data_IF_883317385697
#
_entry.id   IF_883317385697
#
_cell.length_a   1.000
_cell.length_b   1.000
_cell.length_c   1.000
_cell.angle_alpha   90.00
_cell.angle_beta   90.00
_cell.angle_gamma   90.00
#
_symmetry.space_group_name_H-M   'P 1'
#
loop_
_entity.id
_entity.type
_entity.pdbx_description
1 polymer ?
#
# COMPACT_ATOMS: atom_id res chain seq x y z
N UNK A 1 -6.63 24.85 14.90
CA UNK A 1 -5.75 25.59 13.47
C UNK A 1 -6.49 27.29 14.12
N UNK A 2 -5.29 27.86 14.29
CA UNK A 2 -5.56 29.28 14.50
C UNK A 2 -5.15 30.31 12.87
N UNK A 3 -5.94 31.16 12.76
CA UNK A 3 -5.98 31.88 11.36
C UNK A 3 -4.70 31.80 11.46
N UNK A 4 -4.47 31.29 9.68
CA UNK A 4 -3.21 31.28 8.93
C UNK A 4 -2.63 32.08 8.71
N UNK A 5 -1.06 32.56 8.72
CA UNK A 5 -0.77 33.59 8.12
C UNK A 5 -1.16 33.29 6.46
N UNK A 6 -0.53 34.90 5.64
CA UNK A 6 -0.80 34.17 4.21
C UNK A 6 0.20 33.44 3.47
N UNK A 7 0.12 31.99 3.27
CA UNK A 7 1.22 31.23 2.86
C UNK A 7 1.26 31.49 1.73
N UNK A 8 2.78 31.28 1.21
CA UNK A 8 3.32 31.89 -0.07
C UNK A 8 4.17 30.89 -0.88
N UNK A 9 3.28 30.49 -2.35
CA UNK A 9 3.84 29.36 -3.19
C UNK A 9 5.49 29.83 -3.97
N UNK A 10 6.03 29.10 -3.41
CA UNK A 10 7.89 29.00 -4.47
C UNK A 10 7.29 28.01 -5.53
N UNK A 11 7.54 28.39 -6.46
CA UNK A 11 7.00 27.41 -7.99
C UNK A 11 8.85 26.79 -7.87
N UNK A 12 8.99 25.04 -8.21
CA UNK A 12 9.70 24.30 -8.24
C UNK A 12 9.10 23.99 -10.06
N UNK A 13 8.25 24.09 -10.40
CA UNK A 13 7.75 23.17 -11.96
C UNK A 13 9.14 23.50 -13.31
N UNK A 14 9.83 24.55 -13.08
CA UNK A 14 11.06 24.80 -13.67
C UNK A 14 12.08 23.59 -14.13
N UNK A 15 11.86 22.70 -12.77
CA UNK A 15 12.97 21.83 -12.52
C UNK A 15 12.33 20.91 -12.48
N UNK A 16 11.16 20.51 -11.87
CA UNK A 16 9.83 19.33 -11.55
C UNK A 16 8.53 19.93 -11.96
N UNK A 17 8.06 19.33 -13.32
CA UNK A 17 7.26 19.71 -13.82
C UNK A 17 5.58 19.46 -12.41
N UNK A 18 4.83 20.61 -12.30
CA UNK A 18 3.93 20.51 -11.46
C UNK A 18 4.11 20.53 -9.48
N UNK A 19 5.90 20.67 -9.77
CA UNK A 19 6.12 20.66 -8.23
C UNK A 19 6.40 21.78 -7.58
N UNK A 20 6.00 22.47 -6.09
CA UNK A 20 5.68 23.37 -5.87
C UNK A 20 6.04 23.50 -4.08
N UNK A 21 6.26 24.45 -3.55
CA UNK A 21 6.26 24.81 -2.21
C UNK A 21 5.38 25.69 -1.82
N UNK A 22 5.15 25.45 -0.36
CA UNK A 22 3.78 26.46 -0.07
C UNK A 22 4.29 26.60 1.68
N UNK A 23 5.42 27.58 2.26
CA UNK A 23 5.63 28.35 3.00
C UNK A 23 4.62 28.20 4.03
N UNK A 24 5.02 28.41 5.68
CA UNK A 24 3.94 28.56 6.48
C UNK A 24 2.48 28.02 6.44
N UNK A 25 2.82 26.75 5.82
CA UNK A 25 1.40 25.49 5.79
C UNK A 25 0.97 25.42 6.79
N UNK A 26 1.93 25.05 8.21
CA UNK A 26 1.43 24.87 9.65
C UNK A 26 2.17 25.65 10.37
N UNK A 27 2.03 26.07 11.29
CA UNK A 27 2.79 27.10 12.38
C UNK A 27 3.46 26.21 13.25
N UNK A 28 4.81 26.49 13.71
CA UNK A 28 5.27 25.88 14.51
C UNK A 28 5.14 25.06 15.56
N UNK A 29 4.03 25.49 16.71
CA UNK A 29 3.52 25.21 17.37
C UNK A 29 2.42 24.09 16.74
N UNK A 30 2.20 23.83 15.66
CA UNK A 30 0.98 22.69 15.06
C UNK A 30 2.45 21.60 14.71
N UNK A 31 3.41 21.88 14.54
CA UNK A 31 4.49 21.29 13.81
C UNK A 31 4.84 20.48 15.64
N UNK A 32 5.17 21.16 16.19
CA UNK A 32 5.59 20.52 17.42
C UNK A 32 4.41 19.38 18.29
N UNK A 33 3.25 20.05 18.35
CA UNK A 33 2.53 19.04 18.55
C UNK A 33 1.88 18.02 17.94
N UNK A 34 2.06 17.68 16.63
CA UNK A 34 1.87 16.52 15.69
C UNK A 34 3.02 15.71 16.24
N UNK A 35 4.36 16.28 16.22
CA UNK A 35 5.65 15.68 16.51
C UNK A 35 5.63 14.79 17.78
N UNK A 36 5.00 15.85 19.04
CA UNK A 36 4.93 14.94 20.27
C UNK A 36 3.96 14.06 20.32
N UNK A 37 2.23 14.20 19.41
CA UNK A 37 1.93 13.40 19.35
C UNK A 37 1.78 12.01 18.81
N UNK A 38 2.98 11.83 17.70
CA UNK A 38 3.26 10.91 17.10
C UNK A 38 4.60 10.10 17.85
N UNK A 39 5.09 10.62 18.87
CA UNK A 39 6.05 9.96 19.80
C UNK A 39 5.78 9.74 20.75
N UNK A 40 4.13 9.80 21.13
CA UNK A 40 2.98 9.24 22.66
C UNK A 40 2.49 8.25 21.48
N UNK A 41 1.95 8.24 20.27
CA UNK A 41 1.41 7.09 19.72
C UNK A 41 2.46 6.22 19.25
N UNK A 42 3.45 6.14 19.94
CA UNK A 42 4.63 5.42 18.98
C UNK A 42 4.78 5.00 17.25
N UNK A 43 6.36 4.48 17.63
CA UNK A 43 6.72 4.63 15.81
C UNK A 43 6.91 2.86 15.52
N UNK A 44 5.84 2.43 14.41
CA UNK A 44 6.11 1.12 14.12
C UNK A 44 7.34 1.29 13.00
N UNK A 45 8.86 0.26 13.10
CA UNK A 45 9.76 0.49 12.35
C UNK A 45 9.20 -0.67 10.98
N UNK A 46 9.42 0.38 10.08
CA UNK A 46 8.82 -0.45 8.60
C UNK A 46 10.15 -0.72 7.66
N UNK A 47 10.24 -1.70 7.38
CA UNK A 47 11.24 -2.35 6.45
C UNK A 47 10.26 -3.20 5.20
N UNK A 48 10.85 -2.38 4.42
CA UNK A 48 10.26 -2.91 3.14
C UNK A 48 10.96 -2.89 1.68
N UNK A 49 11.84 -3.96 1.70
CA UNK A 49 12.60 -3.99 0.34
C UNK A 49 13.80 -2.79 0.47
N UNK A 50 13.49 -1.75 -0.11
CA UNK A 50 14.92 -0.92 0.12
C UNK A 50 14.27 0.68 0.57
N UNK A 51 13.60 0.44 1.86
CA UNK A 51 13.15 1.40 2.25
C UNK A 51 13.41 0.65 4.02
N UNK A 52 13.73 1.24 4.53
CA UNK A 52 13.86 1.74 6.60
C UNK A 52 13.87 2.95 6.80
N UNK A 53 12.69 2.79 7.84
CA UNK A 53 12.03 4.21 8.33
C UNK A 53 10.97 4.04 9.95
N UNK A 54 11.26 4.63 10.20
CA UNK A 54 10.13 4.96 11.51
C UNK A 54 8.68 5.26 10.57
N UNK A 55 7.68 4.28 10.59
CA UNK A 55 6.36 4.95 10.29
C UNK A 55 5.26 4.75 10.96
N UNK A 56 4.38 5.97 10.95
CA UNK A 56 2.47 6.00 11.52
C UNK A 56 1.75 6.05 10.81
N UNK A 57 0.68 5.82 11.01
CA UNK A 57 -0.59 6.22 9.82
C UNK A 57 -1.57 6.16 10.68
N UNK A 58 -2.11 7.46 10.82
CA UNK A 58 -3.24 8.01 11.60
C UNK A 58 -4.67 8.48 10.39
N UNK A 59 -6.03 8.10 10.58
CA UNK A 59 -7.07 8.68 9.93
C UNK A 59 -7.06 10.31 10.94
N UNK A 60 -7.30 11.65 10.07
CA UNK A 60 -7.49 12.71 11.06
C UNK A 60 -8.90 12.90 10.95
N UNK A 61 -8.94 13.57 11.94
CA UNK A 61 -10.60 14.17 12.12
C UNK A 61 -10.84 15.49 10.52
N UNK A 62 -12.06 15.34 10.12
CA UNK A 62 -12.35 16.41 9.03
C UNK A 62 -12.46 18.13 9.45
N UNK A 63 -12.21 17.86 10.68
CA UNK A 63 -12.00 19.75 11.23
C UNK A 63 -10.10 19.83 11.03
N UNK A 64 -9.42 19.11 10.69
CA UNK A 64 -8.17 19.05 11.10
C UNK A 64 -7.85 18.96 9.06
N UNK A 65 -7.97 18.13 8.86
CA UNK A 65 -8.06 18.13 6.82
C UNK A 65 -8.56 19.19 6.79
N UNK A 66 -9.69 19.53 6.95
CA UNK A 66 -10.29 21.21 6.30
C UNK A 66 -9.58 22.44 6.84
N UNK A 67 -8.88 22.28 8.56
CA UNK A 67 -7.92 23.32 8.68
C UNK A 67 -6.75 23.40 8.11
N UNK A 68 -6.14 21.96 7.19
CA UNK A 68 -4.85 22.51 6.53
C UNK A 68 -5.43 22.98 5.13
N UNK A 69 -6.44 22.13 4.44
CA UNK A 69 -7.25 22.58 3.29
C UNK A 69 -7.48 24.10 3.27
N UNK A 70 -7.61 24.80 4.68
CA UNK A 70 -7.97 26.77 3.72
C UNK A 70 -6.56 26.97 4.07
N UNK A 71 -5.62 26.36 4.41
CA UNK A 71 -4.35 27.18 3.95
C UNK A 71 -3.47 27.05 2.32
N UNK A 72 -3.82 25.51 2.11
CA UNK A 72 -3.17 25.02 1.08
C UNK A 72 -4.17 25.56 -0.67
N UNK A 73 -5.58 25.53 -0.19
CA UNK A 73 -6.40 25.82 -1.55
C UNK A 73 -6.22 26.94 -2.00
N UNK A 74 -5.72 28.20 -2.03
CA UNK A 74 -5.72 29.38 -2.92
C UNK A 74 -4.45 28.72 -3.18
N UNK A 75 -2.66 28.76 -3.04
CA UNK A 75 -1.54 27.76 -3.54
C UNK A 75 -2.33 27.02 -4.82
N UNK A 76 -2.79 25.61 -4.24
CA UNK A 76 -2.96 24.43 -5.07
C UNK A 76 -3.71 25.07 -6.22
N UNK A 77 -4.82 25.78 -6.00
CA UNK A 77 -6.34 26.23 -7.25
C UNK A 77 -5.28 26.98 -8.03
N UNK A 78 -4.11 28.03 -7.78
CA UNK A 78 -3.50 28.73 -8.65
C UNK A 78 -2.25 28.03 -9.35
N UNK A 79 -1.76 26.63 -8.76
CA UNK A 79 -0.67 26.46 -9.16
C UNK A 79 -0.58 24.92 -9.93
N UNK A 80 -2.02 24.61 -9.13
CA UNK A 80 -2.67 23.43 -10.44
C UNK A 80 -3.98 23.07 -9.76
N UNK A 81 -4.39 24.38 -10.68
CA UNK A 81 -5.88 24.54 -11.17
C UNK A 81 -6.69 23.00 -11.58
N UNK A 82 -6.49 21.99 -12.03
CA UNK A 82 -6.81 20.82 -12.47
C UNK A 82 -7.15 20.37 -13.69
N UNK A 83 -7.16 19.60 -14.93
CA UNK A 83 -7.19 19.26 -15.79
C UNK A 83 -8.69 18.27 -15.94
N UNK A 84 -9.17 18.47 -17.41
CA UNK A 84 -10.15 17.22 -17.67
C UNK A 84 -11.43 17.45 -16.75
N UNK A 85 -11.74 18.77 -16.14
CA UNK A 85 -12.74 18.70 -15.18
C UNK A 85 -12.32 18.85 -13.56
N UNK A 86 -11.35 17.87 -13.63
CA UNK A 86 -10.56 17.57 -12.39
C UNK A 86 -10.66 18.91 -11.41
N UNK A 87 -10.98 19.14 -10.21
CA UNK A 87 -10.92 20.51 -9.04
C UNK A 87 -10.24 20.10 -7.98
N UNK A 88 -9.30 20.90 -7.49
CA UNK A 88 -8.78 20.92 -5.92
C UNK A 88 -10.28 21.15 -4.95
N UNK A 89 -10.30 19.46 -4.67
CA UNK A 89 -11.64 19.81 -3.23
C UNK A 89 -11.40 19.41 -2.24
N UNK A 90 -9.83 19.35 -1.66
CA UNK A 90 -9.77 19.05 -0.60
C UNK A 90 -8.25 18.27 0.19
N UNK A 91 -8.10 17.95 1.81
CA UNK A 91 -7.30 17.17 1.89
C UNK A 91 -7.44 15.83 2.31
N UNK A 92 -6.52 14.97 2.16
CA UNK A 92 -7.37 13.15 2.41
C UNK A 92 -7.10 13.36 3.56
N UNK A 93 -8.07 12.43 4.19
CA UNK A 93 -7.65 12.21 5.93
C UNK A 93 -6.75 11.28 6.40
N UNK A 94 -5.82 10.86 5.22
CA UNK A 94 -5.35 9.38 6.02
C UNK A 94 -3.53 10.43 5.84
N UNK A 95 -3.57 10.41 7.19
CA UNK A 95 -1.61 11.22 7.38
C UNK A 95 -0.85 10.14 7.35
N UNK A 96 0.36 10.14 7.06
CA UNK A 96 1.36 8.99 7.21
C UNK A 96 3.00 9.85 7.55
N UNK A 97 2.56 9.11 8.89
CA UNK A 97 4.32 9.97 9.63
C UNK A 97 5.33 9.16 9.21
N UNK A 98 6.36 9.77 8.91
CA UNK A 98 7.59 9.41 8.62
C UNK A 98 9.04 9.78 9.69
N UNK A 99 9.72 9.16 10.50
CA UNK A 99 10.51 9.70 10.90
C UNK A 99 12.32 8.95 10.51
N UNK A 100 13.07 9.77 10.42
CA UNK A 100 14.54 9.29 10.08
C UNK A 100 15.21 9.48 10.90
N UNK A 101 16.01 8.83 11.52
CA UNK A 101 16.84 8.98 12.62
C UNK A 101 18.52 9.41 12.33
N UNK A 102 19.05 10.69 12.77
CA UNK A 102 20.43 11.03 11.97
C UNK A 102 21.29 9.32 12.54
N UNK A 103 21.93 8.79 11.19
CA UNK A 103 23.13 8.00 11.52
C UNK A 103 23.02 6.72 11.51
N UNK A 104 21.44 6.25 11.41
CA UNK A 104 20.70 4.73 11.18
C UNK A 104 20.68 4.24 9.86
N UNK A 105 20.96 5.43 8.72
CA UNK A 105 20.69 5.33 7.31
C UNK A 105 19.44 4.79 6.73
N UNK A 106 18.70 5.43 7.59
CA UNK A 106 17.21 5.14 6.91
C UNK A 106 16.48 5.97 6.09
N UNK A 107 16.21 5.44 5.14
CA UNK A 107 15.20 6.28 3.60
C UNK A 107 14.51 5.93 3.31
N UNK A 108 14.04 6.50 2.33
CA UNK A 108 12.76 6.21 1.28
C UNK A 108 13.58 6.36 -0.12
N UNK A 109 13.18 5.41 -0.82
CA UNK A 109 13.77 5.19 -2.14
C UNK A 109 13.79 5.50 -2.90
N UNK A 110 14.24 6.43 -4.01
CA UNK A 110 13.88 6.53 -5.35
C UNK A 110 12.20 6.08 -5.86
N UNK A 111 11.27 6.68 -5.90
CA UNK A 111 9.77 6.45 -6.40
C UNK A 111 8.72 7.52 -6.93
N UNK A 112 8.01 6.85 -7.95
CA UNK A 112 6.63 7.85 -8.23
C UNK A 112 5.46 7.51 -7.18
N UNK A 113 4.74 8.36 -6.61
CA UNK A 113 3.39 8.12 -5.65
C UNK A 113 2.32 7.89 -6.89
N UNK A 114 1.56 6.84 -6.32
CA UNK A 114 0.41 6.55 -6.76
C UNK A 114 -0.84 7.86 -6.10
N UNK A 115 -2.05 7.69 -6.80
CA UNK A 115 -3.54 8.52 -6.04
C UNK A 115 -3.68 6.98 -5.52
N UNK A 116 -4.33 7.96 -4.61
CA UNK A 116 -5.50 7.06 -3.56
C UNK A 116 -6.85 7.54 -3.87
N UNK A 117 -7.77 7.09 -3.56
CA UNK A 117 -9.17 7.65 -3.14
C UNK A 117 -8.80 8.08 -1.70
N UNK A 118 -10.47 9.05 -1.50
CA UNK A 118 -10.44 9.61 -0.18
C UNK A 118 -10.69 8.73 0.90
N UNK A 119 -10.00 8.56 2.08
CA UNK A 119 -9.95 7.84 3.04
C UNK A 119 -11.00 8.23 4.16
N UNK A 120 -11.87 7.23 4.92
CA UNK A 120 -12.60 7.62 5.83
C UNK A 120 -12.31 6.91 7.13
N UNK A 121 -13.38 6.91 7.79
CA UNK A 121 -14.02 6.10 9.04
C UNK A 121 -15.11 5.24 8.49
N UNK A 122 -14.76 3.52 8.80
CA UNK A 122 -15.57 2.50 8.68
C UNK A 122 -17.10 2.79 9.48
N UNK A 123 -18.29 2.17 9.60
CA UNK A 123 -19.39 1.77 10.13
C UNK A 123 -19.56 1.42 11.21
N UNK A 124 -18.46 0.73 12.12
CA UNK A 124 -18.04 0.27 13.17
C UNK A 124 -17.74 1.36 14.33
N UNK A 125 -18.28 2.49 14.31
CA UNK A 125 -17.95 3.84 15.39
C UNK A 125 -16.66 4.03 15.15
N UNK A 126 -15.89 4.18 14.29
CA UNK A 126 -14.60 4.51 13.81
C UNK A 126 -13.65 4.22 14.58
N UNK A 127 -13.80 2.58 14.24
CA UNK A 127 -12.80 1.93 15.09
C UNK A 127 -11.48 1.77 14.25
N UNK A 128 -12.32 1.76 12.57
CA UNK A 128 -11.51 1.22 11.28
C UNK A 128 -11.45 2.05 10.46
N UNK A 129 -10.30 1.94 9.41
CA UNK A 129 -10.20 2.78 8.71
C UNK A 129 -10.39 2.92 7.22
N UNK A 130 -11.68 3.19 6.40
CA UNK A 130 -11.35 2.84 5.02
C UNK A 130 -10.90 3.41 4.28
N UNK A 131 -9.66 2.84 3.39
CA UNK A 131 -9.39 3.04 2.38
C UNK A 131 -9.92 3.61 1.25
N UNK A 132 -11.12 3.20 1.04
CA UNK A 132 -11.87 4.20 -0.33
C UNK A 132 -13.33 4.30 0.48
N UNK A 133 -13.78 5.85 0.97
CA UNK A 133 -14.73 6.03 2.04
C UNK A 133 -15.46 7.18 0.70
N UNK A 134 -15.25 6.43 -1.14
CA UNK A 134 -16.03 7.37 -2.02
C UNK A 134 -17.38 7.27 -2.30
N UNK A 135 -17.69 7.62 -2.12
CA UNK A 135 -19.59 7.83 -1.91
C UNK A 135 -20.00 7.41 -3.32
N UNK A 136 -20.28 5.73 -3.41
CA UNK A 136 -20.70 5.51 -4.86
C UNK A 136 -22.17 5.95 -5.26
N UNK A 137 -22.88 6.63 -4.38
CA UNK A 137 -24.02 7.36 -4.93
C UNK A 137 -23.85 8.55 -5.69
N UNK A 138 -22.60 8.74 -4.81
CA UNK A 138 -22.27 10.97 -5.15
C UNK A 138 -22.48 10.62 -6.88
N UNK A 139 -22.68 12.15 -7.25
CA UNK A 139 -22.48 12.51 -8.69
C UNK A 139 -21.25 13.05 -9.04
N UNK A 140 -19.80 12.87 -8.19
CA UNK A 140 -18.88 13.68 -8.19
C UNK A 140 -18.19 12.18 -7.99
N UNK A 141 -16.66 12.00 -8.74
CA UNK A 141 -15.55 11.34 -8.13
C UNK A 141 -14.94 11.60 -7.70
N UNK A 142 -14.05 11.31 -7.09
CA UNK A 142 -12.93 11.80 -6.15
C UNK A 142 -11.49 10.99 -6.22
N UNK A 143 -10.31 11.76 -6.47
CA UNK A 143 -9.17 10.84 -6.40
C UNK A 143 -8.13 12.12 -6.27
N UNK A 144 -7.02 11.37 -5.09
CA UNK A 144 -5.66 11.81 -5.05
C UNK A 144 -4.66 12.88 -6.40
N UNK A 145 -4.38 13.44 -6.74
CA UNK A 145 -3.81 13.74 -7.29
C UNK A 145 -2.06 14.65 -7.40
N UNK A 146 -2.49 14.90 -6.19
CA UNK A 146 -0.87 15.38 -5.80
C UNK A 146 -0.18 15.33 -4.20
N UNK A 147 0.59 14.40 -4.31
CA UNK A 147 1.73 14.35 -2.90
C UNK A 147 1.61 15.63 -2.21
N UNK A 148 1.24 15.51 -0.82
CA UNK A 148 1.68 16.83 0.59
C UNK A 148 3.00 16.69 1.28
N UNK A 149 3.61 16.62 1.23
CA UNK A 149 4.79 16.16 2.47
C UNK A 149 4.72 17.64 3.34
N UNK A 150 4.84 17.26 4.48
CA UNK A 150 4.18 18.35 5.53
C UNK A 150 5.58 18.33 6.13
N UNK A 151 6.58 19.02 6.44
CA UNK A 151 7.97 18.97 7.21
C UNK A 151 7.46 19.52 8.53
N UNK A 152 7.71 18.83 9.32
CA UNK A 152 7.30 18.92 11.02
C UNK A 152 8.52 19.36 12.16
N UNK A 153 10.15 18.85 11.41
CA UNK A 153 11.26 19.07 12.04
C UNK A 153 12.10 20.33 10.78
N UNK A 154 13.17 20.45 11.28
CA UNK A 154 14.33 21.22 10.44
C UNK A 154 16.32 21.05 10.93
N UNK A 155 15.98 20.67 12.53
CA UNK A 155 17.44 20.80 13.38
C UNK A 155 17.98 19.74 12.52
N UNK A 156 18.14 19.37 11.74
CA UNK A 156 19.16 18.37 11.21
C UNK A 156 19.91 18.97 9.81
N UNK A 157 20.72 17.73 9.88
CA UNK A 157 21.99 17.61 8.38
C UNK A 157 21.85 16.26 7.56
N UNK A 158 21.32 17.04 6.41
CA UNK A 158 20.98 15.67 4.95
C UNK A 158 19.18 15.79 5.10
N UNK A 159 18.58 14.47 4.99
CA UNK A 159 17.12 14.39 4.97
C UNK A 159 16.30 15.34 4.18
N UNK A 160 17.32 15.78 3.22
CA UNK A 160 16.65 16.34 2.00
C UNK A 160 15.58 15.86 1.05
N UNK A 161 14.33 16.03 0.78
CA UNK A 161 13.67 15.36 -0.41
C UNK A 161 13.93 15.50 -2.02
N UNK A 162 14.72 14.76 -2.35
CA UNK A 162 15.31 14.84 -4.05
C UNK A 162 14.60 14.25 -4.86
N UNK A 163 14.62 15.20 -5.87
CA UNK A 163 13.77 14.52 -7.15
C UNK A 163 15.55 14.24 -8.49
N UNK A 164 14.69 13.39 -8.81
CA UNK A 164 15.89 12.53 -9.84
C UNK A 164 15.24 13.00 -11.71
N UNK A 165 16.08 12.66 -12.41
CA UNK A 165 15.74 12.93 -13.40
C UNK A 165 14.86 11.60 -13.87
N UNK A 166 14.07 11.32 -14.66
CA UNK A 166 13.39 10.45 -15.53
C UNK A 166 14.04 9.26 -16.28
N UNK A 167 13.65 8.56 -16.26
CA UNK A 167 14.68 6.78 -16.86
C UNK A 167 14.56 7.14 -18.53
N UNK A 168 13.73 8.07 -19.06
CA UNK A 168 13.35 8.54 -20.39
C UNK A 168 14.48 9.76 -20.62
N UNK A 169 14.51 10.71 -20.07
CA UNK A 169 15.39 11.64 -20.05
C UNK A 169 17.07 11.24 -19.49
N UNK A 170 17.26 10.22 -18.98
CA UNK A 170 18.80 10.23 -18.45
C UNK A 170 18.81 8.54 -18.12
N UNK A 171 18.70 7.71 -19.58
CA UNK A 171 18.68 6.43 -19.28
C UNK A 171 20.19 5.60 -18.65
N UNK A 172 21.01 6.21 -18.60
CA UNK A 172 22.28 5.57 -18.08
C UNK A 172 22.75 6.04 -17.21
N UNK A 173 22.08 7.11 -16.65
CA UNK A 173 22.43 7.69 -15.35
C UNK A 173 20.67 7.75 -14.23
N UNK A 174 20.24 6.96 -13.64
CA UNK A 174 18.59 7.31 -12.59
C UNK A 174 18.89 8.42 -11.50
N UNK A 175 20.39 8.50 -11.16
CA UNK A 175 20.71 9.71 -9.88
C UNK A 175 21.07 10.88 -9.99
N UNK A 176 20.98 11.10 -11.30
CA UNK A 176 20.57 12.98 -12.09
C UNK A 176 19.57 13.59 -10.86
N UNK A 177 20.27 13.98 -10.32
CA UNK A 177 19.20 15.02 -9.19
C UNK A 177 19.09 16.44 -10.05
N UNK A 178 17.54 16.27 -10.49
CA UNK A 178 16.78 18.02 -10.66
C UNK A 178 17.03 18.93 -9.83
N UNK A 179 16.29 18.15 -8.24
CA UNK A 179 16.00 19.23 -7.56
C UNK A 179 16.76 18.61 -6.06
N UNK A 180 17.01 19.25 -5.15
CA UNK A 180 16.98 18.73 -3.57
C UNK A 180 16.62 20.18 -2.30
N UNK A 181 15.18 19.57 -2.08
CA UNK A 181 14.39 20.13 -1.27
C UNK A 181 14.76 20.43 0.35
N UNK A 182 15.55 21.26 0.99
CA UNK A 182 16.11 20.80 2.56
C UNK A 182 14.85 21.31 3.57
N UNK A 183 13.84 20.74 4.01
CA UNK A 183 13.25 20.39 4.67
C UNK A 183 13.33 21.71 5.96
N UNK A 184 12.29 22.37 5.61
CA UNK A 184 11.97 23.44 6.69
C UNK A 184 10.43 23.28 7.08
N UNK A 185 10.65 23.51 8.86
CA UNK A 185 9.52 23.24 9.49
C UNK A 185 8.67 24.23 9.48
N UNK A 186 7.34 23.48 8.87
CA UNK A 186 5.95 24.10 8.60
C UNK A 186 5.38 24.52 6.96
N UNK A 187 6.66 24.23 6.21
CA UNK A 187 6.49 23.75 5.20
C UNK A 187 5.88 22.82 4.57
N UNK A 188 4.86 23.02 3.28
CA UNK A 188 4.55 22.07 2.80
C UNK A 188 5.14 22.14 1.43
N UNK A 189 5.65 20.88 1.01
CA UNK A 189 6.27 20.30 -0.67
C UNK A 189 4.95 19.64 -1.07
N UNK A 190 4.73 20.02 -2.42
CA UNK A 190 3.77 19.19 -3.36
C UNK A 190 3.99 19.22 -4.37
N UNK A 191 3.51 17.75 -5.31
CA UNK A 191 3.92 17.15 -6.69
C UNK A 191 2.76 16.51 -6.84
N UNK A 192 3.18 15.81 -8.37
CA UNK A 192 2.38 15.26 -9.08
C UNK A 192 2.23 13.79 -8.49
N UNK A 193 0.93 13.03 -8.82
CA UNK A 193 0.79 11.50 -8.48
C UNK A 193 0.16 11.19 -9.70
N UNK A 194 0.35 9.78 -10.34
CA UNK A 194 0.39 8.85 -10.97
C UNK A 194 -1.22 8.12 -10.39
N UNK A 195 -2.00 8.88 -11.57
CA UNK A 195 -3.55 7.94 -11.11
C UNK A 195 -4.28 6.41 -11.97
N UNK A 196 -4.19 5.62 -11.04
CA UNK A 196 -3.99 4.02 -11.98
C UNK A 196 -2.64 3.38 -12.01
N UNK A 197 -2.61 2.19 -12.66
CA UNK A 197 -1.69 1.98 -12.66
C UNK A 197 -1.43 2.02 -14.04
N UNK A 198 -1.74 1.82 -15.17
CA UNK A 198 -1.50 2.37 -16.55
C UNK A 198 -0.56 3.72 -16.27
N UNK A 199 -1.10 4.59 -15.75
CA UNK A 199 -0.48 6.13 -15.46
C UNK A 199 1.03 5.95 -14.76
N UNK A 200 0.90 4.99 -13.69
CA UNK A 200 2.13 5.11 -12.69
C UNK A 200 3.02 4.08 -13.61
N UNK A 201 2.98 3.11 -14.39
CA UNK A 201 3.87 2.47 -15.46
C UNK A 201 4.38 3.60 -16.24
N UNK A 202 3.62 4.14 -16.73
CA UNK A 202 3.75 5.42 -17.34
C UNK A 202 4.86 6.31 -16.82
N UNK A 203 4.77 7.08 -16.14
CA UNK A 203 5.44 7.65 -14.88
C UNK A 203 6.63 6.83 -14.23
N UNK A 204 6.52 6.19 -13.87
CA UNK A 204 7.94 5.34 -13.45
C UNK A 204 9.08 5.79 -14.24
N UNK A 205 8.47 5.84 -15.79
CA UNK A 205 9.49 5.90 -16.89
C UNK A 205 10.30 7.18 -17.40
N UNK A 206 8.56 8.29 -17.45
CA UNK A 206 8.76 9.15 -17.55
C UNK A 206 8.68 10.83 -16.95
N UNK A 207 8.30 10.49 -15.69
CA UNK A 207 8.47 11.43 -14.66
C UNK A 207 9.54 11.61 -13.71
N UNK A 208 9.68 12.73 -13.04
CA UNK A 208 10.89 12.58 -11.97
C UNK A 208 10.42 11.83 -10.71
N UNK A 209 11.74 10.89 -10.55
CA UNK A 209 10.94 10.12 -9.40
C UNK A 209 11.57 10.67 -7.99
N UNK A 210 11.19 10.95 -6.60
CA UNK A 210 11.95 11.08 -5.57
C UNK A 210 11.81 10.56 -4.01
N UNK A 211 12.83 10.74 -3.58
CA UNK A 211 13.54 10.39 -2.06
C UNK A 211 13.59 11.14 -0.94
N UNK A 212 13.45 10.68 0.38
CA UNK A 212 13.58 10.93 1.28
C UNK A 212 15.08 10.63 1.88
N UNK A 213 16.16 11.65 1.64
CA UNK A 213 17.69 10.77 1.88
C UNK A 213 17.78 10.98 3.17
N UNK A 214 18.86 10.05 3.94
CA UNK A 214 19.59 9.78 5.11
C UNK A 214 19.65 11.31 5.58
N UNK A 215 19.12 10.93 7.25
CA UNK A 215 19.64 12.16 7.74
C UNK A 215 20.92 11.70 8.65
N UNK A 216 22.63 12.83 8.07
CA UNK A 216 23.55 12.41 8.44
C UNK A 216 23.46 12.83 10.07
N UNK A 217 23.21 14.05 10.81
CA UNK A 217 23.47 14.62 11.93
C UNK A 217 22.72 15.71 12.37
N UNK A 218 22.36 15.68 13.70
CA UNK A 218 21.40 16.24 14.41
C UNK A 218 20.41 15.60 14.76
N UNK A 219 18.69 16.37 15.12
CA UNK A 219 17.82 15.84 15.45
C UNK A 219 16.89 14.81 14.63
N UNK A 220 15.69 14.20 14.58
CA UNK A 220 15.14 13.51 13.61
C UNK A 220 14.40 13.90 13.18
N UNK A 221 14.61 14.02 11.19
CA UNK A 221 13.76 14.40 10.26
C UNK A 221 11.75 13.60 10.26
N UNK A 222 11.41 14.57 11.06
CA UNK A 222 9.45 13.99 10.86
C UNK A 222 8.90 15.06 10.08
N UNK A 223 8.25 13.89 8.80
CA UNK A 223 7.72 14.60 7.95
C UNK A 223 6.47 13.61 7.57
N UNK A 224 5.13 14.23 7.48
CA UNK A 224 3.65 13.68 7.41
C UNK A 224 3.63 14.07 5.67
N UNK A 225 3.07 12.54 5.31
CA UNK A 225 2.74 12.50 4.44
C UNK A 225 1.09 12.21 3.39
N UNK A 226 0.63 13.05 2.99
CA UNK A 226 -1.16 12.95 2.71
C UNK A 226 -1.42 14.13 1.46
N UNK A 227 -2.21 13.68 1.15
CA UNK A 227 -2.77 14.16 -0.71
C UNK A 227 -3.60 14.82 -0.89
N UNK A 228 -3.84 15.97 -1.85
CA UNK A 228 -5.03 16.99 -2.42
C UNK A 228 -5.47 15.97 -3.19
N UNK A 229 -7.20 15.66 -2.32
CA UNK A 229 -8.15 15.25 -3.08
C UNK A 229 -9.12 16.08 -4.46
N UNK A 230 -8.67 15.39 -5.58
CA UNK A 230 -9.48 16.80 -6.60
C UNK A 230 -10.92 15.76 -6.44
N UNK A 231 -11.99 16.81 -7.24
CA UNK A 231 -13.13 15.92 -7.67
C UNK A 231 -13.63 16.57 -9.15
N UNK A 232 -14.10 16.04 -9.84
CA UNK A 232 -14.62 16.15 -10.94
C UNK A 232 -16.42 15.77 -10.94
N UNK A 233 -17.51 16.49 -11.53
CA UNK A 233 -18.97 15.65 -11.90
C UNK A 233 -18.38 14.56 -12.27
N UNK A 234 -18.58 13.30 -11.83
CA UNK A 234 -18.78 11.51 -12.47
C UNK A 234 -19.24 11.93 -14.12
N UNK A 235 -18.42 12.02 -14.79
CA UNK A 235 -18.62 11.49 -16.52
C UNK A 235 -19.83 10.47 -16.40
N UNK A 236 -21.02 10.50 -16.88
CA UNK A 236 -22.00 9.03 -16.98
C UNK A 236 -20.80 8.63 -17.41
N UNK A 237 -20.60 7.20 -16.79
CA UNK A 237 -20.14 6.38 -17.59
C UNK A 237 -20.59 6.31 -18.87
N UNK A 238 -19.95 5.89 -20.19
CA UNK A 238 -20.93 5.89 -21.28
C UNK A 238 -21.72 4.57 -20.91
N UNK A 239 -22.62 5.06 -21.27
CA UNK A 239 -24.24 4.67 -20.49
C UNK A 239 -24.22 3.46 -19.76
N UNK A 240 -23.48 3.68 -18.04
CA UNK A 240 -23.16 2.16 -17.49
C UNK A 240 -24.10 1.14 -17.85
N UNK A 241 -23.26 0.61 -19.65
CA UNK A 241 -23.94 -0.43 -20.07
C UNK A 241 -23.98 -1.71 -19.07
N UNK A 242 -23.65 -1.57 -17.91
CA UNK A 242 -23.43 -2.56 -16.53
C UNK A 242 -24.82 -2.96 -16.02
N UNK A 243 -25.82 -2.22 -15.89
CA UNK A 243 -27.14 -2.00 -15.25
C UNK A 243 -28.03 -3.64 -15.53
N UNK A 244 -27.77 -2.97 -17.22
CA UNK A 244 -28.87 -4.22 -18.30
C UNK A 244 -27.47 -5.14 -18.77
N UNK A 245 -26.02 -4.98 -18.52
CA UNK A 245 -24.79 -5.71 -19.12
C UNK A 245 -24.75 -7.11 -18.69
N UNK A 246 -25.07 -8.35 -19.26
CA UNK A 246 -25.14 -9.73 -18.45
C UNK A 246 -24.32 -10.34 -18.11
N UNK A 247 -23.85 -9.31 -17.85
CA UNK A 247 -21.76 -9.47 -17.57
C UNK A 247 -21.61 -9.14 -15.92
N UNK A 248 -22.03 -7.94 -15.84
CA UNK A 248 -21.74 -7.22 -14.26
C UNK A 248 -23.11 -6.97 -13.52
N UNK A 249 -24.16 -6.90 -14.11
CA UNK A 249 -25.58 -6.86 -13.32
C UNK A 249 -25.57 -8.28 -12.23
N UNK A 250 -25.01 -8.96 -11.67
CA UNK A 250 -24.90 -9.86 -10.88
C UNK A 250 -23.81 -9.73 -9.96
N UNK A 251 -22.87 -8.89 -9.72
CA UNK A 251 -21.85 -8.13 -9.37
C UNK A 251 -21.68 -8.32 -7.68
N UNK A 252 -22.92 -7.18 -7.58
CA UNK A 252 -23.53 -7.43 -6.53
C UNK A 252 -24.08 -8.70 -5.60
N UNK A 253 -24.29 -9.43 -6.36
CA UNK A 253 -25.03 -10.91 -5.78
C UNK A 253 -24.03 -11.96 -5.77
N UNK A 254 -22.79 -11.52 -6.65
CA UNK A 254 -21.66 -12.48 -6.64
C UNK A 254 -20.87 -12.47 -5.76
N UNK A 255 -20.68 -10.90 -5.17
CA UNK A 255 -20.12 -10.13 -3.75
C UNK A 255 -20.25 -10.94 -2.79
N UNK A 256 -22.00 -10.67 -2.65
CA UNK A 256 -22.97 -11.23 -1.09
C UNK A 256 -22.73 -12.75 -1.10
N UNK A 257 -22.82 -13.71 -2.10
CA UNK A 257 -22.35 -15.08 -2.62
C UNK A 257 -21.04 -15.96 -1.77
N UNK A 258 -20.24 -14.86 -2.37
CA UNK A 258 -18.39 -15.84 -2.15
C UNK A 258 -17.86 -14.66 -1.50
N UNK A 259 -17.96 -13.22 -1.02
CA UNK A 259 -17.29 -13.39 -0.10
C UNK A 259 -17.29 -13.37 1.64
N UNK A 260 -16.39 -13.78 1.95
CA UNK A 260 -16.89 -14.65 3.39
C UNK A 260 -17.55 -13.64 4.23
N UNK A 261 -18.77 -14.59 4.99
CA UNK A 261 -18.92 -13.80 5.77
C UNK A 261 -19.00 -14.42 7.57
N UNK A 262 -18.54 -15.65 7.70
CA UNK A 262 -17.94 -16.34 8.63
C UNK A 262 -17.66 -15.19 9.81
N UNK A 263 -18.34 -15.35 11.12
CA UNK A 263 -17.84 -15.06 12.06
C UNK A 263 -16.59 -15.37 12.61
N UNK A 264 -16.08 -16.47 11.79
CA UNK A 264 -14.49 -16.85 12.30
C UNK A 264 -13.55 -16.06 11.70
N UNK A 265 -13.96 -15.68 10.58
CA UNK A 265 -13.06 -14.58 10.28
C UNK A 265 -12.41 -13.05 10.66
N UNK A 266 -11.33 -12.54 10.38
CA UNK A 266 -10.89 -11.44 11.64
C UNK A 266 -11.53 -10.59 10.25
N UNK A 267 -12.74 -9.64 11.33
CA UNK A 267 -12.87 -8.60 11.04
C UNK A 267 -11.78 -7.58 10.02
N UNK A 268 -10.68 -7.77 10.20
CA UNK A 268 -9.33 -6.90 9.73
C UNK A 268 -8.84 -7.51 8.48
N UNK A 269 -8.76 -8.66 8.18
CA UNK A 269 -8.46 -9.71 7.18
C UNK A 269 -9.74 -9.36 6.63
N UNK A 270 -10.81 -9.61 6.65
CA UNK A 270 -12.04 -9.60 5.57
C UNK A 270 -11.95 -8.39 5.06
N UNK A 271 -11.67 -7.33 5.53
CA UNK A 271 -11.78 -5.77 4.99
C UNK A 271 -10.34 -5.35 4.28
N UNK A 272 -8.91 -6.04 4.34
CA UNK A 272 -8.11 -5.64 3.86
C UNK A 272 -7.98 -6.76 2.79
N UNK A 273 -8.67 -7.87 2.76
CA UNK A 273 -8.58 -8.32 1.22
C UNK A 273 -9.82 -8.24 0.51
N UNK A 274 -11.36 -8.24 0.91
CA UNK A 274 -12.37 -7.66 0.04
C UNK A 274 -12.08 -6.53 -0.95
N UNK A 275 -11.33 -5.74 -1.00
CA UNK A 275 -10.83 -4.65 -1.93
C UNK A 275 -10.09 -5.55 -3.47
N UNK A 276 -9.69 -6.73 -3.27
CA UNK A 276 -9.19 -7.42 -3.99
C UNK A 276 -9.67 -8.30 -4.64
N UNK A 277 -11.07 -8.85 -4.14
CA UNK A 277 -12.22 -9.26 -4.80
C UNK A 277 -12.88 -8.62 -6.03
N UNK A 278 -12.32 -9.07 -7.08
CA UNK A 278 -13.23 -8.93 -8.64
C UNK A 278 -13.87 -10.16 -9.09
N UNK A 279 -15.24 -9.82 -8.93
CA UNK A 279 -16.53 -11.02 -9.72
C UNK A 279 -15.94 -11.76 -10.71
N UNK A 280 -15.11 -10.51 -11.61
CA UNK A 280 -15.14 -11.40 -13.11
C UNK A 280 -13.67 -12.28 -13.03
N UNK A 281 -12.88 -12.11 -12.01
CA UNK A 281 -11.50 -12.86 -12.07
C UNK A 281 -12.06 -15.05 -12.16
N UNK A 282 -13.11 -15.29 -11.62
CA UNK A 282 -13.57 -16.42 -11.40
C UNK A 282 -13.18 -17.05 -9.79
N UNK A 283 -11.58 -17.28 -9.93
CA UNK A 283 -10.66 -18.13 -9.28
C UNK A 283 -10.85 -17.64 -7.58
N UNK A 284 -11.22 -16.35 -7.19
CA UNK A 284 -11.41 -15.77 -5.99
C UNK A 284 -12.15 -15.71 -4.64
N UNK A 285 -13.09 -17.14 -5.48
CA UNK A 285 -13.82 -17.80 -4.95
C UNK A 285 -13.33 -18.81 -4.47
N UNK A 286 -11.96 -19.33 -4.53
CA UNK A 286 -11.13 -20.24 -3.78
C UNK A 286 -10.24 -19.63 -2.59
N UNK A 287 -10.67 -18.59 -2.34
CA UNK A 287 -9.26 -17.93 -0.99
C UNK A 287 -10.14 -19.15 0.24
N UNK A 288 -10.76 -18.44 0.56
CA UNK A 288 -10.94 -19.57 1.83
C UNK A 288 -10.98 -21.50 1.66
N UNK A 289 -10.93 -21.68 0.25
CA UNK A 289 -10.72 -23.63 0.24
C UNK A 289 -9.25 -23.28 0.29
N UNK A 290 -8.46 -22.74 -0.75
CA UNK A 290 -6.96 -22.28 -0.54
C UNK A 290 -6.61 -22.21 0.81
N UNK A 291 -6.85 -21.36 1.88
CA UNK A 291 -6.75 -21.13 3.13
C UNK A 291 -6.79 -22.69 4.38
N UNK A 292 -7.94 -23.03 3.74
CA UNK A 292 -8.25 -24.36 4.16
C UNK A 292 -7.34 -25.95 3.83
N UNK A 293 -6.96 -25.90 2.62
CA UNK A 293 -6.42 -26.68 2.11
C UNK A 293 -4.90 -26.80 2.26
N UNK A 294 -4.05 -25.45 1.89
CA UNK A 294 -2.67 -25.06 2.90
C UNK A 294 -2.90 -25.83 4.31
N UNK A 295 -3.84 -24.81 5.06
CA UNK A 295 -4.20 -26.02 6.71
C UNK A 295 -4.09 -27.37 7.09
N UNK A 296 -4.93 -28.20 5.63
CA UNK A 296 -4.81 -29.74 5.82
C UNK A 296 -3.79 -30.08 5.75
N UNK A 297 -2.49 -29.81 4.36
CA UNK A 297 -1.59 -30.69 4.17
C UNK A 297 -0.55 -30.19 4.25
N UNK A 298 -0.87 -29.48 5.28
CA UNK A 298 0.52 -28.35 5.76
C UNK A 298 2.06 -28.06 5.09
N UNK A 299 1.13 -27.62 3.85
CA UNK A 299 2.14 -27.35 2.87
C UNK A 299 3.15 -25.76 3.14
N UNK A 300 4.58 -26.14 3.07
CA UNK A 300 5.70 -24.78 3.81
C UNK A 300 5.75 -24.15 2.32
N UNK A 301 6.17 -24.50 1.33
CA UNK A 301 6.48 -23.95 0.41
C UNK A 301 5.23 -24.12 -0.81
N UNK A 302 5.00 -22.99 -1.09
CA UNK A 302 3.47 -22.89 -2.04
C UNK A 302 4.04 -21.68 -3.04
N UNK A 303 3.85 -22.06 -4.47
CA UNK A 303 4.21 -21.59 -5.40
C UNK A 303 2.50 -20.85 -5.89
N UNK A 304 2.58 -20.06 -6.37
CA UNK A 304 1.30 -19.19 -7.36
C UNK A 304 1.99 -18.88 -8.51
N UNK A 305 0.75 -19.28 -9.22
CA UNK A 305 1.22 -18.31 -10.80
C UNK A 305 0.02 -17.56 -10.29
N UNK A 306 0.46 -16.09 -10.62
CA UNK A 306 -0.44 -14.90 -10.56
C UNK A 306 -0.37 -14.50 -8.81
N UNK A 307 -0.98 -13.50 -8.59
CA UNK A 307 -1.00 -12.91 -7.53
C UNK A 307 -2.55 -12.25 -7.11
N UNK A 308 -3.59 -12.11 -6.16
CA UNK A 308 -4.11 -10.87 -6.17
C UNK A 308 -5.42 -12.12 -4.47
N UNK A 309 -6.27 -11.76 -4.97
CA UNK A 309 -7.31 -12.13 -3.57
C UNK A 309 -7.32 -13.18 -3.04
N UNK A 310 -6.57 -14.69 -3.65
CA UNK A 310 -6.20 -15.67 -3.04
C UNK A 310 -5.16 -15.65 -2.56
N UNK A 311 -3.92 -14.87 -2.44
CA UNK A 311 -2.28 -14.98 -2.39
C UNK A 311 -2.65 -14.20 -0.39
N UNK A 312 -3.32 -13.30 0.37
CA UNK A 312 -3.67 -13.22 1.53
C UNK A 312 -4.35 -14.47 2.16
N UNK A 313 -5.07 -15.42 1.35
CA UNK A 313 -5.66 -16.60 2.03
C UNK A 313 -4.33 -17.46 2.35
N UNK A 314 -3.38 -17.85 1.45
CA UNK A 314 -2.55 -18.82 1.43
C UNK A 314 -1.75 -17.88 2.22
N UNK A 315 -0.93 -16.60 2.59
CA UNK A 315 -0.11 -16.26 3.37
C UNK A 315 -0.95 -16.75 4.98
N UNK A 316 -2.17 -15.96 5.48
CA UNK A 316 -2.66 -16.66 6.27
C UNK A 316 -2.47 -17.83 6.76
N UNK A 317 -2.87 -19.26 6.23
CA UNK A 317 -2.54 -20.08 6.45
C UNK A 317 -1.43 -20.88 6.44
N UNK A 318 -0.38 -20.15 5.82
CA UNK A 318 1.42 -20.72 6.48
C UNK A 318 1.89 -19.90 7.39
N UNK A 319 1.21 -19.06 8.11
CA UNK A 319 1.46 -18.60 9.12
C UNK A 319 0.76 -19.74 10.49
N UNK A 320 -0.73 -19.58 10.43
CA UNK A 320 -1.57 -20.03 11.05
C UNK A 320 -1.16 -21.51 11.02
N UNK A 321 -0.37 -22.13 10.24
CA UNK A 321 0.62 -23.44 10.47
C UNK A 321 1.79 -23.38 10.77
N UNK A 322 2.80 -22.52 10.81
CA UNK A 322 3.77 -22.41 11.73
C UNK A 322 3.40 -22.01 12.91
N UNK A 323 2.41 -21.66 13.42
CA UNK A 323 2.04 -20.78 14.64
C UNK A 323 1.69 -22.14 15.34
N UNK A 324 0.54 -23.28 14.85
CA UNK A 324 0.70 -24.40 15.07
C UNK A 324 1.39 -25.32 15.80
N UNK A 325 2.27 -25.33 14.46
CA UNK A 325 3.43 -26.72 14.42
C UNK A 325 4.37 -26.32 15.62
N UNK A 326 4.61 -25.18 16.03
CA UNK A 326 5.43 -24.15 17.09
C UNK A 326 4.84 -24.55 18.43
N UNK A 327 3.14 -24.95 18.69
CA UNK A 327 2.93 -25.09 19.40
C UNK A 327 3.18 -27.01 19.99
N UNK A 328 2.83 -27.28 18.98
CA UNK A 328 3.03 -28.85 19.18
C UNK A 328 4.22 -29.19 19.31
N UNK A 329 5.59 -28.53 19.01
CA UNK A 329 6.78 -28.59 19.16
C UNK A 329 7.11 -28.40 20.46
N UNK A 330 6.34 -27.65 21.24
CA UNK A 330 6.13 -27.20 22.74
C UNK A 330 5.66 -27.88 23.41
N UNK A 331 4.89 -28.46 23.31
CA UNK A 331 3.91 -29.92 24.04
C UNK A 331 4.57 -30.99 23.55
N UNK A 332 5.53 -31.20 22.84
CA UNK A 332 6.56 -32.49 22.74
C UNK A 332 7.51 -32.14 23.62
N UNK A 333 8.25 -31.04 23.72
CA UNK A 333 9.56 -31.03 24.27
C UNK A 333 9.24 -30.92 26.06
N UNK A 334 7.75 -30.61 26.46
CA UNK A 334 7.27 -30.46 27.61
C UNK A 334 6.77 -32.13 27.74
N UNK A 335 6.85 -33.53 27.30
CA UNK A 335 6.48 -34.65 27.32
C UNK A 335 4.53 -34.49 27.32
N UNK A 336 3.87 -33.34 26.73
CA UNK A 336 2.64 -33.19 27.14
C UNK A 336 1.28 -33.74 25.80
N UNK A 337 2.59 -34.28 24.37
CA UNK A 337 1.99 -34.95 23.21
C UNK A 337 1.29 -36.25 23.68
N UNK A 338 0.68 -36.20 24.71
CA UNK A 338 -0.05 -37.79 25.21
C UNK A 338 -1.69 -37.81 25.66
N UNK A 339 -1.67 -38.88 25.34
CA UNK A 339 -3.43 -38.94 25.89
C UNK A 339 -3.26 -40.07 27.22
N UNK A 340 -3.39 -40.11 28.06
CA UNK A 340 -2.88 -40.62 29.06
C UNK A 340 -1.32 -41.56 28.44
N UNK A 341 -1.06 -42.04 28.42
CA UNK A 341 0.24 -43.20 28.32
C UNK A 341 0.42 -43.12 26.62
N UNK A 342 -0.20 -42.64 26.40
CA UNK A 342 -0.24 -43.70 24.34
C UNK A 342 -0.07 -41.54 24.00
N UNK A 343 1.14 -41.67 23.02
CA UNK A 343 1.49 -40.36 22.11
C UNK A 343 0.07 -40.17 21.17
N UNK A 344 -0.23 -38.89 21.30
CA UNK A 344 -0.85 -38.93 19.91
C UNK A 344 -0.62 -37.97 19.15
N UNK A 345 0.89 -37.57 19.00
CA UNK A 345 1.67 -36.67 18.12
C UNK A 345 2.70 -37.82 17.63
N UNK A 346 3.22 -37.75 15.97
CA UNK A 346 4.34 -38.52 15.65
C UNK A 346 5.08 -37.22 15.72
N UNK A 347 6.72 -37.88 16.19
CA UNK A 347 7.51 -36.93 16.79
C UNK A 347 8.48 -36.28 15.44
N UNK A 348 8.17 -34.77 15.93
CA UNK A 348 8.24 -33.43 14.95
C UNK A 348 9.69 -33.24 15.20
N UNK A 349 10.69 -33.27 13.76
CA UNK A 349 12.29 -32.59 13.87
C UNK A 349 11.98 -30.71 13.55
N UNK A 350 12.69 -30.37 13.79
CA UNK A 350 13.55 -29.14 13.89
C UNK A 350 12.78 -28.81 12.20
N UNK A 351 12.30 -27.67 11.65
CA UNK A 351 11.98 -27.56 10.42
C UNK A 351 13.29 -26.69 9.69
N UNK A 352 13.94 -26.94 8.52
CA UNK A 352 14.85 -26.86 7.84
C UNK A 352 14.85 -25.05 7.51
N UNK A 353 13.58 -24.55 7.38
CA UNK A 353 13.27 -23.20 6.73
C UNK A 353 11.46 -22.66 6.78
N UNK A 354 11.82 -21.60 7.14
CA UNK A 354 10.72 -21.14 7.86
C UNK A 354 9.53 -21.33 6.41
N UNK A 355 8.41 -20.99 6.38
CA UNK A 355 7.11 -20.88 5.14
C UNK A 355 7.56 -19.63 3.78
N UNK A 356 6.78 -20.13 2.99
CA UNK A 356 7.35 -19.57 2.04
C UNK A 356 6.54 -19.44 0.75
N UNK A 357 5.42 -18.26 0.22
CA UNK A 357 4.92 -18.03 -0.94
C UNK A 357 5.30 -17.43 -1.80
N UNK A 358 5.73 -18.11 -3.10
CA UNK A 358 6.16 -17.76 -4.31
C UNK A 358 5.41 -17.00 -5.09
N UNK A 359 4.69 -15.93 -5.03
CA UNK A 359 3.74 -15.43 -6.30
C UNK A 359 4.65 -14.94 -7.99
N UNK A 360 4.27 -15.45 -9.04
CA UNK A 360 4.88 -15.21 -10.52
C UNK A 360 3.67 -14.47 -10.83
N UNK A 361 3.69 -13.39 -11.69
CA UNK A 361 2.97 -12.56 -11.91
C UNK A 361 3.53 -11.71 -13.25
N UNK A 362 2.92 -11.84 -14.47
CA UNK A 362 3.38 -10.93 -15.67
C UNK A 362 2.62 -9.26 -15.24
N UNK A 363 2.17 -8.93 -14.16
CA UNK A 363 1.00 -7.90 -14.17
C UNK A 363 0.61 -7.43 -15.44
N UNK A 364 -0.13 -8.37 -16.45
CA UNK A 364 0.04 -7.10 -17.98
C UNK A 364 -1.66 -7.04 -17.97
N UNK A 365 -2.62 -7.87 -17.06
CA UNK A 365 -4.10 -7.73 -16.62
C UNK A 365 -4.56 -5.68 -15.69
N UNK A 366 -5.22 -5.54 -16.23
CA UNK A 366 -5.41 -4.31 -16.73
C UNK A 366 -6.32 -3.60 -14.52
N UNK A 367 -6.12 -4.45 -14.17
CA UNK A 367 -6.66 -4.63 -12.71
C UNK A 367 -5.60 -5.21 -12.02
N UNK A 368 -4.96 -4.77 -11.64
CA UNK A 368 -3.55 -5.58 -11.07
C UNK A 368 -4.08 -5.96 -9.68
N UNK A 369 -4.47 -6.81 -9.24
CA UNK A 369 -4.88 -7.32 -7.85
C UNK A 369 -3.10 -7.91 -7.26
N UNK A 370 -2.60 -7.95 -8.29
CA UNK A 370 -1.27 -8.25 -7.58
C UNK A 370 -0.41 -7.41 -6.90
N UNK A 371 -0.30 -6.11 -7.08
CA UNK A 371 0.00 -4.99 -6.13
C UNK A 371 -0.57 -4.75 -5.16
N UNK A 372 -1.72 -4.78 -4.93
CA UNK A 372 -3.23 -5.01 -4.32
C UNK A 372 -3.06 -5.85 -2.78
N UNK A 373 -2.36 -7.23 -3.12
CA UNK A 373 -2.00 -8.04 -2.72
C UNK A 373 -0.94 -8.19 -1.75
N UNK A 374 0.28 -7.63 -2.50
CA UNK A 374 1.13 -7.47 -1.65
C UNK A 374 0.85 -6.64 -0.51
N UNK A 375 0.17 -5.00 -0.73
CA UNK A 375 -0.21 -4.13 -0.19
C UNK A 375 -1.05 -4.59 1.37
N UNK A 376 -1.91 -5.19 0.85
CA UNK A 376 -3.04 -6.18 1.98
C UNK A 376 -2.03 -7.12 2.50
N UNK A 377 -1.50 -7.56 2.48
CA UNK A 377 -0.58 -8.73 3.13
C UNK A 377 0.22 -7.79 4.34
N UNK A 378 0.93 -6.57 3.33
CA UNK A 378 1.86 -5.59 4.37
C UNK A 378 0.68 -5.48 5.41
N UNK A 379 -0.29 -4.50 4.90
CA UNK A 379 -1.39 -3.89 6.39
C UNK A 379 -1.35 -5.65 7.11
N UNK A 380 -1.45 -6.17 6.93
CA UNK A 380 -2.34 -7.32 8.01
C UNK A 380 -0.57 -7.77 8.79
N UNK A 381 0.50 -7.33 8.27
CA UNK A 381 1.63 -8.32 8.90
C UNK A 381 1.66 -9.43 8.67
N UNK A 382 1.53 -9.56 7.45
CA UNK A 382 1.54 -11.10 6.85
C UNK A 382 2.37 -11.18 5.67
N UNK A 383 2.86 -10.30 5.14
CA UNK A 383 4.08 -10.64 3.73
C UNK A 383 5.35 -11.21 4.13
N UNK A 384 5.35 -11.50 5.63
CA UNK A 384 7.06 -11.86 5.71
C UNK A 384 7.44 -13.27 4.97
N UNK A 385 6.64 -14.16 4.69
CA UNK A 385 6.44 -15.59 3.50
C UNK A 385 6.60 -14.92 2.35
N UNK A 386 6.26 -14.02 2.23
CA UNK A 386 5.83 -13.67 0.40
C UNK A 386 6.92 -13.25 -0.64
N UNK A 387 7.39 -13.89 -1.34
CA UNK A 387 8.41 -13.36 -2.55
C UNK A 387 7.07 -13.35 -3.36
N UNK A 388 8.00 -12.55 -4.64
CA UNK A 388 6.99 -11.79 -5.92
C UNK A 388 8.17 -11.48 -6.79
N UNK A 389 7.95 -12.72 -7.68
CA UNK A 389 8.53 -12.32 -9.34
C UNK A 389 7.75 -11.57 -10.12
N UNK A 390 8.38 -10.55 -10.40
CA UNK A 390 7.27 -10.18 -12.31
C UNK A 390 8.19 -10.97 -13.22
N UNK A 391 7.11 -11.50 -14.28
CA UNK A 391 7.85 -12.28 -15.47
C UNK A 391 6.84 -13.20 -15.42
N UNK A 392 7.24 -13.38 -16.72
CA UNK A 392 6.07 -14.81 -17.23
C UNK A 392 6.79 -16.25 -16.46
N UNK A 393 5.35 -16.90 -16.37
CA UNK A 393 5.47 -18.32 -15.29
C UNK A 393 6.55 -19.10 -16.15
N UNK A 394 5.88 -18.88 -17.36
CA UNK A 394 6.47 -20.25 -18.63
C UNK A 394 8.00 -20.29 -18.96
N UNK A 395 8.36 -19.04 -18.35
CA UNK A 395 9.73 -18.58 -18.76
C UNK A 395 11.25 -19.46 -17.36
N UNK A 396 10.16 -19.65 -16.40
CA UNK A 396 10.58 -19.69 -14.67
C UNK A 396 10.86 -21.15 -14.43
N UNK A 397 12.19 -21.77 -14.25
CA UNK A 397 12.31 -23.48 -13.93
C UNK A 397 12.66 -23.48 -12.17
N UNK A 398 11.58 -24.58 -11.79
CA UNK A 398 11.58 -24.76 -10.82
C UNK A 398 12.67 -26.08 -10.56
N UNK A 399 13.34 -25.79 -9.18
CA UNK A 399 14.17 -27.05 -8.92
C UNK A 399 12.77 -28.15 -8.45
N UNK A 400 13.00 -29.57 -8.97
CA UNK A 400 12.34 -30.84 -7.98
C UNK A 400 12.18 -30.47 -6.73
N UNK A 401 10.90 -30.65 -6.52
CA UNK A 401 10.70 -30.86 -4.96
C UNK A 401 10.87 -29.26 -4.31
N UNK A 402 11.17 -28.15 -5.03
CA UNK A 402 11.06 -26.85 -4.38
C UNK A 402 9.74 -26.38 -4.30
N UNK A 403 8.12 -27.43 -4.31
CA UNK A 403 7.21 -26.26 -3.79
C UNK A 403 6.80 -27.76 -3.59
N UNK A 404 5.37 -27.55 -2.51
CA UNK A 404 4.61 -28.48 -1.86
C UNK A 404 3.63 -28.20 -2.31
N UNK A 405 2.88 -27.28 -2.57
CA UNK A 405 1.94 -26.74 -3.06
C UNK A 405 2.26 -26.05 -4.58
N UNK A 406 1.36 -26.28 -5.87
CA UNK A 406 1.34 -25.04 -6.50
C UNK A 406 -0.13 -24.56 -6.74
N UNK A 407 -0.30 -23.51 -6.86
CA UNK A 407 -1.54 -23.18 -7.65
C UNK A 407 -1.42 -22.20 -9.05
N UNK A 408 -2.05 -22.55 -9.39
CA UNK A 408 -2.45 -21.65 -10.59
C UNK A 408 -3.57 -21.01 -11.08
N UNK A 409 -3.51 -19.26 -10.57
CA UNK A 409 -4.71 -18.38 -10.82
C UNK A 409 -5.04 -18.79 -12.49
N UNK A 410 -6.02 -19.06 -12.82
CA UNK A 410 -6.10 -19.62 -14.07
C UNK A 410 -5.52 -19.09 -15.83
N UNK A 411 -5.17 -18.42 -15.75
CA UNK A 411 -3.88 -18.12 -16.87
C UNK A 411 -3.36 -18.84 -17.64
N UNK A 412 -3.55 -19.69 -16.98
CA UNK A 412 -2.42 -21.08 -17.43
C UNK A 412 -3.03 -22.38 -18.59
N UNK A 413 -4.29 -22.32 -18.60
CA UNK A 413 -4.96 -22.69 -19.69
C UNK A 413 -4.74 -23.82 -20.08
N UNK A 414 -4.80 -24.31 -21.57
CA UNK A 414 -4.26 -25.70 -22.07
C UNK A 414 -2.53 -25.44 -22.19
N UNK A 415 -1.85 -24.83 -21.16
CA UNK A 415 -0.40 -24.81 -20.90
C UNK A 415 0.12 -25.52 -19.63
N UNK A 416 -1.48 -25.90 -18.86
CA UNK A 416 -0.87 -26.72 -17.43
C UNK A 416 0.25 -27.76 -17.18
N UNK A 417 0.28 -28.94 -18.47
CA UNK A 417 0.92 -29.56 -18.70
C UNK A 417 2.74 -29.20 -18.59
N UNK A 418 3.08 -28.05 -19.64
CA UNK A 418 4.27 -27.43 -19.25
C UNK A 418 5.08 -26.50 -17.13
N UNK A 419 3.84 -27.20 -16.55
CA UNK A 419 4.50 -27.10 -15.19
C UNK A 419 4.57 -28.34 -14.16
N UNK A 420 4.29 -29.68 -15.14
CA UNK A 420 3.60 -31.03 -14.10
C UNK A 420 5.28 -31.47 -14.79
N UNK A 421 6.39 -30.79 -15.48
CA UNK A 421 6.87 -32.11 -15.93
C UNK A 421 8.23 -32.14 -15.18
#
# INVERSE_FOLDING_TARGET
FPRPRAAVAGDLSALVPGAFLVSDALSPEICLALTELADELGWDRRTSGKNDHGALQLLVSERMAEGLWRTLREPVRKMAPGEDGWEPAGINRRWRFYRYRPGSGEKFAPHVDSGFPPSGLGGDGGATMLWDASDAESDREAVSRLTVLLYLTQNFTGGHTKFYASLEDEPDDPNVVLASVRPRTGTALLFPQAVGEKALQEARQKWATHEGSPVTSGGDKVVIRTDVLFSRPRRPSPPDDHADDPLTRHDAAVRAAFLPSSPLISPAFAEAVGPLYNPHMGVENLGPLLYSLVRFVKARRVVEIGAGYTTPWILRALLDDEAEMNDVRSLQSEGRCRLLDWPWCVPLSAPDAGPRLLCVDNCLHQKETASGAAAAARDLGIDGPLEFVVGDAFDMRFPTGSADLLWCDFGVGARMADFVR
#
